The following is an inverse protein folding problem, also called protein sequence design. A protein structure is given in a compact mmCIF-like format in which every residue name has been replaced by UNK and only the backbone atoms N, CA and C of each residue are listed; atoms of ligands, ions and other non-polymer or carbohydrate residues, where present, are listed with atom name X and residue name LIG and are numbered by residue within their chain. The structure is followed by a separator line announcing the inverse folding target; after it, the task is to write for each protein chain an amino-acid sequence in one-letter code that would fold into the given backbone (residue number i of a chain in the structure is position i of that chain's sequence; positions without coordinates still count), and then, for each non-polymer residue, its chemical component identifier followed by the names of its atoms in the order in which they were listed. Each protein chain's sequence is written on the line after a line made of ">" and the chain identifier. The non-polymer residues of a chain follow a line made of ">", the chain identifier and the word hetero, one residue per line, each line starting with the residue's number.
data_IF_933876154477
#
_entry.id   IF_933876154477
#
_cell.length_a   1.000
_cell.length_b   1.000
_cell.length_c   1.000
_cell.angle_alpha   90.00
_cell.angle_beta   90.00
_cell.angle_gamma   90.00
#
_symmetry.space_group_name_H-M   'P 1'
#
loop_
_entity.id
_entity.type
_entity.pdbx_description
1 polymer ?
#
# COMPACT_ATOMS: atom_id res chain seq x y z
N UNK A 1 -34.53 -1.05 2.24
CA UNK A 1 -34.10 0.01 2.62
C UNK A 1 -34.26 1.00 3.55
N UNK A 2 -35.24 1.67 3.43
CA UNK A 2 -35.58 3.06 4.06
C UNK A 2 -36.84 2.18 5.20
N UNK A 3 -36.90 1.50 5.23
CA UNK A 3 -37.59 0.82 6.76
C UNK A 3 -36.27 0.59 7.49
N UNK A 4 -35.09 -0.03 7.16
CA UNK A 4 -34.31 -0.49 7.52
C UNK A 4 -33.71 0.53 8.20
N UNK A 5 -33.15 1.87 8.03
CA UNK A 5 -32.78 2.98 7.95
C UNK A 5 -33.50 3.51 9.00
N UNK A 6 -34.76 3.43 9.27
CA UNK A 6 -35.42 3.71 10.15
C UNK A 6 -35.59 2.68 11.60
N UNK A 7 -35.50 2.31 11.36
CA UNK A 7 -35.32 0.68 12.31
C UNK A 7 -33.73 1.38 13.18
N UNK A 8 -32.61 1.83 12.47
CA UNK A 8 -31.30 1.91 13.42
C UNK A 8 -31.20 3.15 13.78
N UNK A 9 -32.19 3.87 13.38
CA UNK A 9 -32.56 5.57 13.66
C UNK A 9 -31.53 6.13 12.94
N UNK A 10 -30.78 5.88 12.11
CA UNK A 10 -29.79 6.49 11.49
C UNK A 10 -30.44 6.66 9.80
N UNK A 11 -29.88 7.82 9.22
CA UNK A 11 -30.14 8.15 7.56
C UNK A 11 -28.46 7.16 6.79
N UNK A 12 -29.46 6.96 5.77
CA UNK A 12 -28.57 6.12 5.13
C UNK A 12 -26.97 6.56 4.21
N UNK A 13 -27.82 8.16 3.75
CA UNK A 13 -26.36 8.92 3.77
C UNK A 13 -26.28 10.50 3.88
N UNK A 14 -25.57 11.21 4.44
CA UNK A 14 -25.81 12.51 4.74
C UNK A 14 -24.87 13.33 3.67
N UNK A 15 -25.56 14.36 3.43
CA UNK A 15 -24.96 15.38 2.30
C UNK A 15 -24.50 14.83 0.94
N UNK A 16 -23.51 15.19 0.25
CA UNK A 16 -22.87 14.11 -0.72
C UNK A 16 -22.44 13.15 -0.68
N UNK A 17 -22.62 12.40 0.51
CA UNK A 17 -22.72 10.94 0.24
C UNK A 17 -23.40 10.33 -0.96
N UNK A 18 -22.60 8.70 -1.14
CA UNK A 18 -23.33 8.26 -2.12
C UNK A 18 -23.53 6.22 -1.46
N UNK A 19 -24.54 6.38 -1.31
CA UNK A 19 -24.98 5.10 -1.26
C UNK A 19 -25.12 3.83 -2.02
N UNK A 20 -23.67 3.10 -1.82
CA UNK A 20 -23.67 1.79 -2.69
C UNK A 20 -24.71 0.56 -2.27
N UNK A 21 -25.23 -0.04 -3.11
CA UNK A 21 -26.36 -0.85 -3.50
C UNK A 21 -25.66 -2.33 -3.69
N UNK A 22 -25.31 -3.50 -3.15
CA UNK A 22 -24.50 -4.24 -3.25
C UNK A 22 -24.84 -5.68 -2.74
N UNK A 23 -25.19 -6.64 -4.01
CA UNK A 23 -25.39 -8.11 -3.52
C UNK A 23 -24.40 -8.38 -2.73
N UNK A 24 -24.53 -9.33 -1.41
CA UNK A 24 -24.11 -10.48 -0.89
C UNK A 24 -24.05 -11.25 -1.54
N UNK A 25 -24.28 -11.53 -2.67
CA UNK A 25 -23.72 -13.00 -3.10
C UNK A 25 -22.07 -12.93 -4.46
N UNK A 26 -21.83 -11.57 -3.92
CA UNK A 26 -20.42 -11.64 -4.73
C UNK A 26 -19.47 -12.40 -4.24
N UNK A 27 -18.03 -12.66 -5.00
CA UNK A 27 -16.83 -13.02 -4.24
C UNK A 27 -16.78 -12.42 -2.53
N UNK A 28 -15.62 -12.49 -2.18
CA UNK A 28 -15.02 -11.54 -0.59
C UNK A 28 -14.24 -10.61 -1.19
N UNK A 29 -13.47 -10.74 -1.95
CA UNK A 29 -12.70 -9.37 -2.50
C UNK A 29 -13.47 -8.79 -3.34
N UNK A 30 -14.04 -9.08 -3.86
CA UNK A 30 -15.04 -7.91 -4.60
C UNK A 30 -16.32 -7.71 -3.88
N UNK A 31 -16.62 -8.00 -2.79
CA UNK A 31 -17.20 -7.18 -1.88
C UNK A 31 -16.47 -6.54 -0.95
N UNK A 32 -15.58 -6.66 -0.13
CA UNK A 32 -14.53 -5.88 0.37
C UNK A 32 -14.03 -4.62 -0.36
N UNK A 33 -13.82 -4.95 -1.42
CA UNK A 33 -13.51 -3.71 -2.76
C UNK A 33 -14.49 -2.49 -2.42
N UNK A 34 -15.52 -3.24 -2.98
CA UNK A 34 -16.99 -2.24 -3.04
C UNK A 34 -16.74 -1.51 -1.75
N UNK A 35 -17.33 -1.95 -0.37
CA UNK A 35 -17.42 -1.76 0.55
C UNK A 35 -16.30 -1.04 1.38
N UNK A 36 -15.22 -0.89 0.77
CA UNK A 36 -13.95 -0.26 1.34
C UNK A 36 -14.41 1.50 0.70
N UNK A 37 -14.55 1.47 -0.53
CA UNK A 37 -14.82 2.44 -1.25
C UNK A 37 -15.97 3.25 -1.50
N UNK A 38 -16.92 2.24 -0.29
CA UNK A 38 -18.43 3.10 -0.31
C UNK A 38 -18.66 4.29 0.96
N UNK A 39 -19.50 5.39 0.63
CA UNK A 39 -19.43 6.45 1.89
C UNK A 39 -20.71 6.09 2.90
N UNK A 40 -21.71 4.92 2.26
CA UNK A 40 -22.74 4.24 2.67
C UNK A 40 -22.73 2.84 2.05
N UNK A 41 -23.29 1.72 2.41
CA UNK A 41 -23.47 0.50 1.73
C UNK A 41 -25.24 0.25 2.52
N UNK A 42 -25.53 -0.72 1.37
CA UNK A 42 -26.51 -1.98 2.21
C UNK A 42 -26.17 -2.91 1.03
N UNK A 43 -25.84 -3.79 1.84
CA UNK A 43 -25.67 -5.46 0.83
C UNK A 43 -27.15 -6.26 1.12
N UNK A 44 -27.75 -6.25 -0.14
CA UNK A 44 -28.86 -6.70 -0.32
C UNK A 44 -28.31 -8.66 -0.75
N UNK A 45 -29.52 -9.52 -0.10
CA UNK A 45 -29.39 -10.99 -0.40
C UNK A 45 -28.69 -11.71 0.24
N UNK A 46 -28.62 -11.75 1.48
CA UNK A 46 -27.76 -12.31 2.88
C UNK A 46 -27.65 -13.49 2.39
N UNK A 47 -28.66 -14.19 2.75
CA UNK A 47 -29.19 -15.43 3.57
C UNK A 47 -27.28 -16.11 3.62
N UNK A 48 -27.43 -17.24 2.83
CA UNK A 48 -26.67 -18.06 2.79
C UNK A 48 -25.34 -16.98 2.63
N UNK A 49 -25.29 -15.87 1.82
CA UNK A 49 -24.07 -15.26 1.30
C UNK A 49 -23.38 -14.36 2.79
N UNK A 50 -23.84 -14.57 3.92
CA UNK A 50 -23.61 -13.73 5.27
C UNK A 50 -22.49 -14.10 5.66
N UNK A 51 -22.11 -14.82 5.71
CA UNK A 51 -20.23 -15.32 5.76
C UNK A 51 -19.51 -14.80 4.99
N UNK A 52 -19.78 -14.95 3.97
CA UNK A 52 -18.89 -13.74 2.92
C UNK A 52 -19.26 -12.49 3.00
N UNK A 53 -20.31 -11.43 3.17
CA UNK A 53 -20.19 -10.56 3.34
C UNK A 53 -19.55 -10.28 4.75
N UNK A 54 -19.87 -10.71 5.96
CA UNK A 54 -19.48 -10.67 7.22
C UNK A 54 -17.25 -11.07 7.27
N UNK A 55 -17.27 -11.76 6.31
CA UNK A 55 -15.40 -11.83 5.88
C UNK A 55 -15.15 -10.37 5.42
N UNK A 56 -16.29 -9.74 4.35
CA UNK A 56 -15.42 -8.36 3.35
C UNK A 56 -15.73 -7.58 4.60
N UNK A 57 -16.60 -7.28 5.33
CA UNK A 57 -16.68 -6.43 6.30
C UNK A 57 -15.45 -6.42 7.61
N UNK A 58 -15.33 -7.52 7.52
CA UNK A 58 -13.93 -7.53 8.71
C UNK A 58 -12.52 -7.29 8.27
N UNK A 59 -12.30 -7.69 6.79
CA UNK A 59 -11.24 -7.36 6.03
C UNK A 59 -11.16 -5.76 5.76
N UNK A 60 -12.09 -4.80 5.67
CA UNK A 60 -12.19 -3.37 5.15
C UNK A 60 -12.25 -3.13 6.80
N UNK A 61 -12.39 -3.53 7.59
CA UNK A 61 -12.65 -2.89 9.09
C UNK A 61 -13.51 -1.76 9.28
N UNK A 62 -15.14 -2.66 9.30
CA UNK A 62 -16.24 -2.08 8.76
C UNK A 62 -16.96 -2.91 9.66
N UNK A 63 -16.83 -4.11 10.20
CA UNK A 63 -17.72 -5.13 10.62
C UNK A 63 -18.48 -4.64 11.87
N UNK A 64 -17.77 -4.08 13.04
CA UNK A 64 -18.33 -2.91 13.83
C UNK A 64 -19.02 -1.68 14.12
N UNK A 65 -19.04 -1.66 12.70
CA UNK A 65 -19.71 -0.16 12.07
C UNK A 65 -21.01 -0.85 11.62
N UNK A 66 -21.14 -2.29 11.20
CA UNK A 66 -22.04 -2.57 10.42
C UNK A 66 -23.37 -3.27 11.04
N UNK A 67 -24.63 -2.70 10.47
CA UNK A 67 -26.06 -3.45 11.33
C UNK A 67 -26.82 -4.33 10.44
N UNK A 68 -26.95 -5.37 11.29
CA UNK A 68 -28.16 -6.30 10.46
C UNK A 68 -29.04 -5.80 11.04
N UNK A 69 -30.48 -6.34 9.74
CA UNK A 69 -31.23 -5.91 9.93
C UNK A 69 -32.44 -7.18 9.13
N UNK A 70 -33.19 -7.68 10.12
CA UNK A 70 -34.12 -8.34 9.76
C UNK A 70 -35.32 -8.18 9.50
N UNK A 71 -36.23 -8.61 8.48
CA UNK A 71 -37.86 -8.29 8.24
C UNK A 71 -38.14 -6.93 8.58
N UNK A 72 -37.36 -5.87 8.58
CA UNK A 72 -37.44 -4.54 8.58
C UNK A 72 -39.44 -4.12 8.39
N UNK A 73 -39.92 -3.46 9.76
CA UNK A 73 -41.40 -3.11 9.91
C UNK A 73 -42.22 -3.93 9.86
N UNK A 74 -41.72 -5.20 10.37
CA UNK A 74 -42.83 -6.57 10.71
C UNK A 74 -42.43 -6.61 12.26
N UNK A 75 -43.77 -7.32 13.02
CA UNK A 75 -43.81 -7.96 14.32
C UNK A 75 -42.42 -8.41 14.99
N UNK A 76 -41.93 -9.38 13.76
CA UNK A 76 -40.67 -9.94 13.88
C UNK A 76 -39.79 -9.68 13.26
N UNK A 77 -39.30 -8.23 13.45
CA UNK A 77 -38.25 -7.25 12.96
C UNK A 77 -37.04 -7.71 14.01
N UNK A 78 -35.76 -8.14 13.70
CA UNK A 78 -34.47 -8.13 14.64
C UNK A 78 -33.57 -7.12 13.94
N UNK A 79 -32.74 -6.48 14.67
CA UNK A 79 -31.82 -5.55 14.62
C UNK A 79 -30.93 -5.42 15.49
N UNK A 80 -29.44 -6.55 15.15
CA UNK A 80 -28.38 -6.05 15.90
C UNK A 80 -26.96 -5.43 15.03
N UNK A 81 -26.07 -5.27 15.97
CA UNK A 81 -24.54 -5.66 15.43
C UNK A 81 -24.34 -6.82 14.42
N UNK A 82 -23.76 -6.17 12.86
CA UNK A 82 -22.96 -7.61 12.19
C UNK A 82 -22.18 -8.34 12.69
N UNK A 83 -21.30 -7.92 14.07
CA UNK A 83 -20.83 -8.80 14.74
C UNK A 83 -21.09 -9.88 15.42
N UNK A 84 -22.28 -9.74 15.52
CA UNK A 84 -23.43 -9.71 16.89
C UNK A 84 -24.34 -11.41 16.14
N UNK A 85 -24.40 -11.42 14.88
CA UNK A 85 -24.84 -12.02 13.60
C UNK A 85 -24.87 -13.70 13.87
N UNK A 86 -25.80 -14.56 14.08
CA UNK A 86 -25.28 -16.40 13.84
C UNK A 86 -25.59 -16.51 12.63
N UNK A 87 -24.09 -16.93 11.90
CA UNK A 87 -24.26 -16.55 10.50
C UNK A 87 -25.27 -18.41 9.70
N UNK A 88 -25.55 -18.60 10.77
CA UNK A 88 -26.53 -20.29 10.34
C UNK A 88 -28.13 -20.03 10.66
N UNK A 89 -28.30 -18.58 11.09
CA UNK A 89 -29.50 -18.13 11.30
C UNK A 89 -29.95 -17.09 10.39
N UNK A 90 -29.45 -17.01 9.30
CA UNK A 90 -29.62 -15.69 8.20
C UNK A 90 -31.15 -15.99 7.43
N UNK A 91 -31.79 -14.79 7.54
CA UNK A 91 -32.95 -15.20 6.73
C UNK A 91 -33.20 -14.56 5.11
N UNK A 92 -33.42 -14.99 4.34
CA UNK A 92 -33.81 -14.01 2.96
C UNK A 92 -34.28 -12.98 3.08
N UNK A 93 -35.17 -12.55 3.97
CA UNK A 93 -35.17 -11.25 4.06
C UNK A 93 -34.35 -10.24 5.70
N UNK A 94 -33.16 -10.10 4.69
CA UNK A 94 -32.07 -9.65 5.79
C UNK A 94 -31.47 -8.57 4.91
N UNK A 95 -30.53 -7.62 5.35
CA UNK A 95 -29.62 -6.81 4.86
C UNK A 95 -29.05 -6.05 6.05
N UNK A 96 -27.93 -6.08 5.05
CA UNK A 96 -26.34 -5.22 6.08
C UNK A 96 -26.59 -3.97 5.72
N UNK A 97 -26.16 -2.99 7.00
CA UNK A 97 -26.11 -1.64 6.84
C UNK A 97 -24.68 -1.27 7.17
N UNK A 98 -24.35 -0.65 6.42
CA UNK A 98 -23.19 0.01 6.92
C UNK A 98 -23.66 1.80 6.72
N UNK A 99 -24.22 2.39 7.39
CA UNK A 99 -24.61 4.11 7.50
C UNK A 99 -23.51 4.54 7.04
N UNK A 100 -23.81 6.37 6.22
CA UNK A 100 -23.45 6.79 5.84
C UNK A 100 -22.76 8.03 7.82
N UNK A 101 -22.25 9.08 6.91
CA UNK A 101 -21.56 10.01 8.01
C UNK A 101 -20.71 9.27 9.31
N UNK A 102 -19.82 8.47 8.51
CA UNK A 102 -19.23 7.38 9.51
C UNK A 102 -17.73 7.86 8.02
N UNK A 103 -17.77 8.68 7.30
CA UNK A 103 -16.65 10.09 7.41
C UNK A 103 -15.80 10.57 8.98
N UNK A 104 -15.14 9.26 9.06
CA UNK A 104 -14.31 9.97 10.36
C UNK A 104 -14.12 11.34 10.16
N UNK A 105 -14.63 12.33 11.04
CA UNK A 105 -14.24 13.97 10.38
C UNK A 105 -12.53 13.34 10.37
N UNK A 106 -11.84 13.63 9.56
CA UNK A 106 -10.71 13.87 9.28
C UNK A 106 -10.34 15.33 9.87
N UNK A 107 -9.88 14.49 11.26
CA UNK A 107 -10.11 15.68 12.55
C UNK A 107 -9.25 17.03 11.86
N UNK A 108 -9.82 18.22 11.39
CA UNK A 108 -9.20 19.41 11.34
C UNK A 108 -8.17 19.78 11.81
N UNK A 109 -6.99 19.77 10.73
CA UNK A 109 -5.54 19.67 11.02
C UNK A 109 -4.79 18.54 10.91
N UNK A 110 -5.21 17.22 9.83
CA UNK A 110 -4.34 16.26 9.80
C UNK A 110 -4.14 16.29 8.60
N UNK A 111 -2.69 15.59 8.42
CA UNK A 111 -2.07 15.27 7.22
C UNK A 111 -1.84 13.74 6.75
N UNK A 112 -2.61 12.56 6.26
CA UNK A 112 -2.28 11.63 6.00
C UNK A 112 -1.41 11.03 4.97
N UNK A 113 -0.14 10.56 5.25
CA UNK A 113 0.88 10.27 4.40
C UNK A 113 0.51 8.81 3.57
N UNK A 114 0.08 8.56 2.58
CA UNK A 114 -0.88 7.43 2.09
C UNK A 114 0.26 6.74 1.03
N UNK A 115 0.26 5.43 1.51
CA UNK A 115 1.02 4.34 0.65
C UNK A 115 0.34 4.09 -0.21
N UNK A 116 0.14 4.00 -1.52
CA UNK A 116 -0.47 3.25 -2.43
C UNK A 116 0.32 1.95 -3.06
N UNK A 117 1.00 1.50 -2.42
CA UNK A 117 1.97 0.33 -2.81
C UNK A 117 2.54 0.58 -3.84
N UNK A 118 3.44 -0.80 -4.76
CA UNK A 118 4.30 -0.29 -5.76
C UNK A 118 3.28 -0.33 -7.39
N UNK A 119 2.12 -0.74 -7.32
CA UNK A 119 1.32 -0.62 -8.87
C UNK A 119 -0.48 -0.75 -8.48
N UNK A 120 -0.77 -2.17 -8.78
CA UNK A 120 -2.30 -2.32 -8.98
C UNK A 120 -3.13 -2.15 -7.59
N UNK A 121 -4.08 -2.03 -7.62
CA UNK A 121 -4.71 -1.46 -6.68
C UNK A 121 -5.11 -2.74 -5.10
N UNK A 122 -4.75 -3.81 -5.95
CA UNK A 122 -5.03 -5.03 -4.65
C UNK A 122 -3.79 -4.93 -4.13
N UNK A 123 -2.95 -4.62 -4.00
CA UNK A 123 -1.90 -3.88 -2.88
C UNK A 123 -2.00 -3.19 -2.40
N UNK A 124 -3.01 -2.19 -2.61
CA UNK A 124 -2.98 -0.89 -2.11
C UNK A 124 -3.95 -1.53 -0.58
N UNK A 125 -3.68 -1.21 0.73
CA UNK A 125 -4.40 -1.85 1.98
C UNK A 125 -6.29 -1.08 2.51
N UNK A 126 -6.51 -2.22 2.82
CA UNK A 126 -7.65 -1.38 2.94
C UNK A 126 -8.03 -0.26 4.08
N UNK A 127 -6.85 0.04 4.52
CA UNK A 127 -6.57 1.49 5.58
C UNK A 127 -6.22 2.51 4.58
N UNK A 128 -5.64 2.21 3.50
CA UNK A 128 -4.41 3.28 2.13
C UNK A 128 -5.85 3.66 1.95
N UNK A 129 -7.22 3.18 1.36
CA UNK A 129 -8.43 3.42 0.86
C UNK A 129 -9.20 3.92 1.22
N UNK A 130 -9.44 4.01 2.84
CA UNK A 130 -10.30 4.57 3.99
C UNK A 130 -9.82 6.08 3.88
N UNK A 131 -8.21 6.43 3.49
CA UNK A 131 -7.78 7.33 4.62
C UNK A 131 -8.05 8.85 2.81
N UNK A 132 -7.72 7.73 1.38
CA UNK A 132 -7.79 8.56 0.44
C UNK A 132 -8.98 8.84 0.03
N UNK A 133 -10.46 7.93 0.63
CA UNK A 133 -11.84 8.28 0.10
C UNK A 133 -12.13 9.39 1.39
N UNK A 134 -11.74 9.34 2.23
CA UNK A 134 -11.64 10.58 3.41
C UNK A 134 -11.51 12.10 3.15
N UNK A 135 -10.20 12.13 2.42
CA UNK A 135 -9.63 13.14 2.09
C UNK A 135 -10.15 14.46 1.37
N UNK A 136 -10.26 15.08 1.56
CA UNK A 136 -10.73 16.61 0.98
C UNK A 136 -9.81 16.84 -0.53
N UNK A 137 -8.73 16.62 0.08
CA UNK A 137 -7.45 17.02 -1.26
C UNK A 137 -6.34 16.34 -0.55
N UNK A 138 -6.32 15.64 -2.35
CA UNK A 138 -5.39 14.71 -2.61
C UNK A 138 -4.09 15.31 -2.83
N UNK A 139 -2.85 15.18 -2.40
CA UNK A 139 -1.66 15.32 -3.10
C UNK A 139 -0.74 14.53 -3.47
N UNK A 140 0.33 15.15 -4.64
CA UNK A 140 1.40 14.01 -5.41
C UNK A 140 1.56 13.96 -6.49
N UNK A 141 2.45 13.47 -6.79
CA UNK A 141 3.63 13.26 -8.09
C UNK A 141 1.77 12.71 -9.04
N UNK A 142 1.47 13.38 -10.70
CA UNK A 142 0.19 13.02 -11.23
C UNK A 142 0.44 11.40 -11.39
N UNK A 143 1.28 11.18 -11.78
CA UNK A 143 0.98 9.68 -12.21
C UNK A 143 0.72 8.30 -10.79
N UNK A 144 0.72 9.14 -9.42
CA UNK A 144 0.10 8.61 -8.17
C UNK A 144 -0.90 8.91 -8.23
N UNK A 145 -1.24 10.34 -8.45
CA UNK A 145 -2.58 10.43 -8.26
C UNK A 145 -3.61 9.45 -9.16
N UNK A 146 -3.12 9.50 -10.55
CA UNK A 146 -4.14 8.79 -11.86
C UNK A 146 -4.37 7.07 -11.17
N UNK A 147 -3.69 6.78 -10.27
CA UNK A 147 -4.04 5.69 -9.33
C UNK A 147 -4.93 5.74 -8.18
N UNK A 148 -5.59 6.84 -8.16
CA UNK A 148 -6.78 7.04 -6.93
C UNK A 148 -8.08 6.97 -8.00
N UNK A 149 -8.91 6.81 -7.77
CA UNK A 149 -9.99 6.93 -8.38
C UNK A 149 -10.63 8.51 -8.13
N UNK A 150 -11.00 9.18 -9.36
CA UNK A 150 -11.95 10.52 -8.92
C UNK A 150 -13.12 10.78 -8.10
N UNK A 151 -13.17 11.20 -7.45
CA UNK A 151 -14.34 11.83 -6.64
C UNK A 151 -14.97 12.97 -6.57
N UNK A 152 -16.51 13.42 -6.81
CA UNK A 152 -16.97 14.51 -6.63
C UNK A 152 -16.43 15.13 -5.27
N UNK A 153 -16.14 16.75 -5.51
CA UNK A 153 -15.56 17.30 -4.37
C UNK A 153 -14.53 17.21 -3.68
N UNK A 154 -13.74 16.70 -4.24
CA UNK A 154 -12.39 15.79 -3.82
C UNK A 154 -11.32 16.75 -4.65
N UNK A 155 -10.29 17.81 -4.04
CA UNK A 155 -9.33 18.68 -4.49
C UNK A 155 -7.97 17.91 -4.86
N UNK A 156 -7.43 17.63 -6.08
CA UNK A 156 -6.20 17.50 -6.46
C UNK A 156 -4.91 18.16 -6.86
N UNK A 157 -4.37 18.31 -6.08
CA UNK A 157 -3.36 19.36 -6.41
C UNK A 157 -1.52 17.89 -7.06
N UNK A 158 -1.76 18.36 -8.35
CA UNK A 158 -0.69 18.02 -8.70
C UNK A 158 0.69 18.08 -8.75
N UNK A 159 1.76 17.82 -8.52
CA UNK A 159 3.21 18.44 -8.93
C UNK A 159 4.30 17.41 -9.64
N UNK A 160 5.12 18.14 -10.23
CA UNK A 160 6.05 17.32 -10.40
C UNK A 160 6.81 16.41 -9.36
N UNK A 161 7.80 14.99 -9.94
CA UNK A 161 8.23 14.10 -8.77
C UNK A 161 9.59 14.62 -7.71
N UNK A 162 9.47 15.89 -8.23
CA UNK A 162 10.99 16.42 -7.42
C UNK A 162 10.51 17.63 -6.52
N UNK A 163 9.68 17.88 -6.38
CA UNK A 163 9.14 18.72 -5.72
C UNK A 163 8.66 18.68 -4.14
N UNK A 164 9.39 17.20 -3.15
CA UNK A 164 8.56 16.82 -2.70
C UNK A 164 8.72 18.03 -1.07
N UNK A 165 9.17 19.07 -0.97
CA UNK A 165 9.16 19.98 -0.25
C UNK A 165 7.88 21.29 -0.42
N UNK A 166 7.61 21.35 -1.50
CA UNK A 166 6.65 22.14 -1.85
C UNK A 166 5.27 21.38 -1.25
N UNK A 167 5.34 20.22 -1.94
CA UNK A 167 4.02 19.16 -1.37
C UNK A 167 4.01 18.74 -0.12
N UNK A 168 5.07 18.70 0.69
CA UNK A 168 4.35 18.57 2.17
C UNK A 168 3.91 20.06 2.50
N UNK A 169 4.41 21.30 2.27
CA UNK A 169 4.31 22.39 3.26
C UNK A 169 3.00 22.69 2.07
N UNK A 170 2.36 22.35 1.49
CA UNK A 170 0.89 22.77 0.68
C UNK A 170 0.03 21.92 1.64
N UNK A 171 1.01 20.42 1.95
CA UNK A 171 -0.16 19.87 2.72
C UNK A 171 -0.76 19.98 4.06
N UNK A 172 0.75 20.75 4.67
CA UNK A 172 0.71 21.19 6.26
C UNK A 172 -0.37 22.26 5.99
N UNK A 173 -0.53 23.43 5.13
CA UNK A 173 -0.88 24.55 4.82
C UNK A 173 -2.58 24.37 4.55
N UNK A 174 -2.91 23.29 4.11
CA UNK A 174 -4.24 22.55 3.91
C UNK A 174 -4.62 22.43 5.16
N UNK A 175 -4.25 21.08 5.98
CA UNK A 175 -4.31 21.25 7.36
C UNK A 175 -4.87 21.92 8.25
N UNK A 176 -3.64 22.99 8.07
CA UNK A 176 -3.78 24.67 8.95
C UNK A 176 -5.66 25.04 8.90
N UNK A 177 -5.98 24.69 7.88
CA UNK A 177 -7.06 25.25 7.38
C UNK A 177 -8.32 24.96 7.54
N UNK A 178 -8.16 23.06 7.98
CA UNK A 178 -8.85 22.08 8.69
C UNK A 178 -9.38 21.40 7.61
N UNK A 179 -8.69 21.33 6.59
CA UNK A 179 -8.73 20.54 5.41
C UNK A 179 -8.39 19.30 5.53
N UNK A 180 -9.05 18.33 5.57
CA UNK A 180 -8.90 16.32 5.18
C UNK A 180 -7.40 16.51 4.43
N UNK A 181 -6.36 16.27 4.12
CA UNK A 181 -5.49 16.10 3.31
C UNK A 181 -4.95 14.84 3.37
N UNK A 182 -4.03 13.77 2.03
CA UNK A 182 -3.79 13.14 1.82
C UNK A 182 -2.45 13.22 0.84
N UNK A 183 -1.60 12.73 1.17
CA UNK A 183 -0.62 12.75 0.70
C UNK A 183 0.28 11.74 -0.16
N UNK A 184 0.09 11.65 -1.39
CA UNK A 184 0.09 10.10 -1.89
C UNK A 184 1.54 9.89 -1.93
N UNK A 185 2.14 8.59 -1.58
CA UNK A 185 3.02 7.94 -2.38
C UNK A 185 3.61 6.85 -3.36
N UNK A 186 3.78 6.31 -3.92
CA UNK A 186 4.22 5.13 -4.94
C UNK A 186 5.01 4.23 -3.58
N UNK A 187 4.02 2.54 -3.67
CA UNK A 187 4.91 2.08 -2.50
C UNK A 187 4.72 2.14 -1.17
N UNK A 188 5.57 2.14 -0.09
CA UNK A 188 5.53 2.64 1.32
C UNK A 188 6.28 3.80 1.77
N UNK A 189 5.15 5.04 2.01
CA UNK A 189 5.58 6.21 2.61
C UNK A 189 6.48 6.51 3.24
N UNK A 190 6.91 5.74 4.53
CA UNK A 190 8.46 5.79 4.79
C UNK A 190 9.47 5.11 4.53
N UNK A 191 9.42 4.38 3.48
CA UNK A 191 10.61 3.95 2.83
C UNK A 191 11.36 4.77 1.34
N UNK A 192 11.85 5.62 1.47
CA UNK A 192 12.83 6.43 0.61
C UNK A 192 11.36 7.58 -0.03
N UNK A 193 10.54 7.73 0.64
CA UNK A 193 9.47 8.42 0.03
C UNK A 193 9.30 9.72 1.10
N UNK A 194 7.31 9.67 0.68
CA UNK A 194 7.00 11.19 1.08
C UNK A 194 6.78 11.45 2.88
N UNK A 195 7.15 10.44 3.18
CA UNK A 195 6.91 11.18 5.18
C UNK A 195 7.86 11.19 5.38
N UNK A 196 8.83 11.22 5.23
CA UNK A 196 9.90 12.11 5.97
C UNK A 196 9.83 13.69 5.63
N UNK A 197 9.76 13.65 4.22
CA UNK A 197 9.85 15.27 3.67
C UNK A 197 8.07 15.88 4.72
N UNK A 198 7.37 15.75 4.93
CA UNK A 198 5.70 15.69 5.55
C UNK A 198 6.44 16.11 6.75
N UNK A 199 6.70 15.01 7.73
CA UNK A 199 7.10 14.98 8.94
C UNK A 199 8.13 16.06 9.43
N UNK A 200 8.86 16.71 8.46
CA UNK A 200 10.36 17.32 8.54
C UNK A 200 9.68 18.77 8.76
N UNK A 201 8.29 18.94 7.66
CA UNK A 201 7.80 20.11 7.44
C UNK A 201 7.08 20.50 8.43
N UNK A 202 6.31 19.49 8.81
CA UNK A 202 5.49 19.35 10.00
C UNK A 202 5.82 19.82 11.33
N UNK A 203 6.79 20.29 12.02
CA UNK A 203 7.42 20.86 12.76
C UNK A 203 7.72 22.14 13.12
N UNK A 204 6.99 22.72 11.89
CA UNK A 204 6.75 24.27 11.38
C UNK A 204 5.22 24.51 11.69
N UNK A 205 4.26 22.92 11.95
CA UNK A 205 2.87 23.16 12.08
C UNK A 205 2.26 22.61 13.41
N UNK A 206 2.62 23.19 14.29
CA UNK A 206 2.38 22.32 15.60
C UNK A 206 0.78 21.77 15.53
N UNK A 207 -0.15 23.05 14.78
CA UNK A 207 -1.85 22.80 15.00
C UNK A 207 -1.85 21.22 14.02
N UNK A 208 -1.26 20.92 13.41
CA UNK A 208 -1.21 19.69 12.20
C UNK A 208 -0.90 18.22 12.50
N UNK A 209 -1.13 17.25 12.73
CA UNK A 209 -1.03 16.15 13.06
C UNK A 209 -1.03 15.46 11.53
N UNK A 210 0.13 14.90 11.67
CA UNK A 210 0.47 13.81 10.55
C UNK A 210 0.15 12.16 10.81
N UNK A 211 -0.56 11.68 10.14
CA UNK A 211 -0.56 10.40 10.12
C UNK A 211 0.52 9.16 8.87
N UNK A 212 1.21 8.61 9.47
CA UNK A 212 1.51 7.64 8.05
C UNK A 212 1.10 6.47 7.97
N UNK A 213 0.47 6.36 6.91
CA UNK A 213 -0.76 5.02 6.22
C UNK A 213 0.33 3.99 5.39
N UNK A 214 0.98 2.82 6.09
CA UNK A 214 1.85 1.89 5.87
C UNK A 214 1.07 1.32 4.47
N UNK A 215 1.86 0.95 3.47
CA UNK A 215 1.95 -0.02 2.66
C UNK A 215 2.63 -0.88 2.05
N UNK A 216 2.82 -1.96 1.42
CA UNK A 216 3.80 -3.00 0.68
C UNK A 216 4.98 -1.76 -0.39
N UNK A 217 5.89 -2.63 0.03
CA UNK A 217 7.36 -1.43 -0.99
C UNK A 217 7.83 -2.75 -1.91
N UNK A 218 8.09 -1.79 -2.77
CA UNK A 218 8.86 -2.81 -3.79
C UNK A 218 9.68 -3.69 -3.87
N UNK A 219 10.89 -3.87 -2.64
CA UNK A 219 10.97 -5.02 -2.29
C UNK A 219 10.60 -6.21 -1.85
N UNK A 220 9.94 -5.56 -0.85
CA UNK A 220 8.54 -7.05 -1.00
C UNK A 220 8.34 -7.67 -2.26
N UNK A 221 7.37 -6.75 -2.81
CA UNK A 221 6.66 -6.99 -4.25
C UNK A 221 7.96 -7.88 -5.09
N UNK A 222 9.17 -7.36 -5.52
CA UNK A 222 9.94 -8.07 -6.17
C UNK A 222 10.41 -9.55 -5.36
N UNK A 223 10.39 -9.34 -4.18
CA UNK A 223 11.26 -10.88 -4.00
C UNK A 223 9.80 -11.69 -4.05
N UNK A 224 8.35 -11.28 -3.96
CA UNK A 224 7.34 -12.37 -4.00
C UNK A 224 7.39 -13.10 -5.45
N UNK A 225 7.87 -12.28 -6.30
CA UNK A 225 7.96 -12.91 -7.59
C UNK A 225 9.32 -14.46 -8.13
N UNK A 226 10.28 -14.34 -7.15
CA UNK A 226 10.66 -15.05 -7.12
C UNK A 226 11.22 -16.05 -5.59
N UNK A 227 10.50 -15.65 -4.58
CA UNK A 227 10.27 -16.39 -3.61
C UNK A 227 10.59 -15.51 -1.92
N UNK A 228 11.71 -15.92 -1.75
CA UNK A 228 11.84 -15.70 -0.08
C UNK A 228 13.31 -15.38 -0.37
N UNK A 229 14.01 -14.53 -0.91
CA UNK A 229 15.14 -13.51 -0.73
C UNK A 229 15.59 -12.98 0.57
N UNK A 230 14.72 -12.55 0.83
CA UNK A 230 14.74 -11.60 2.28
C UNK A 230 14.11 -12.33 3.71
N UNK A 231 14.40 -13.88 3.54
CA UNK A 231 14.22 -14.50 4.24
C UNK A 231 15.02 -14.36 5.50
N UNK A 232 16.21 -13.82 5.57
CA UNK A 232 16.93 -13.75 6.88
C UNK A 232 16.79 -12.12 6.87
N UNK A 233 17.85 -11.89 7.60
CA UNK A 233 18.52 -10.51 8.04
C UNK A 233 18.88 -9.73 6.50
N UNK A 234 17.69 -8.17 6.35
CA UNK A 234 18.65 -8.17 5.45
C UNK A 234 18.84 -6.12 5.40
N UNK A 235 19.36 -5.31 4.34
CA UNK A 235 19.66 -3.92 4.95
C UNK A 235 18.98 -3.12 3.28
N UNK A 236 18.13 -1.97 3.97
CA UNK A 236 17.84 -1.10 2.66
C UNK A 236 18.68 -0.11 2.69
N UNK A 237 18.90 0.09 0.85
CA UNK A 237 19.68 1.13 0.55
C UNK A 237 19.29 1.38 -0.75
N UNK A 238 19.73 2.67 -0.84
CA UNK A 238 18.96 3.53 -1.76
C UNK A 238 20.24 4.24 -2.58
N UNK A 239 20.63 4.13 -3.59
CA UNK A 239 21.77 4.67 -4.44
C UNK A 239 21.37 5.83 -5.30
N UNK A 240 20.58 6.88 -4.13
CA UNK A 240 20.08 8.05 -4.72
C UNK A 240 21.21 8.84 -4.16
N UNK A 241 22.45 9.81 -4.77
CA UNK A 241 23.13 10.34 -3.82
C UNK A 241 22.58 12.14 -4.12
N UNK A 242 21.04 11.97 -4.57
CA UNK A 242 20.98 13.51 -4.32
C UNK A 242 20.75 14.46 -2.91
N UNK A 243 19.97 13.57 -1.81
CA UNK A 243 19.92 13.86 -0.70
C UNK A 243 21.54 13.84 0.35
N UNK A 244 22.30 12.56 0.11
CA UNK A 244 23.39 11.42 0.77
C UNK A 244 24.69 11.59 -0.28
N UNK A 245 26.00 11.70 0.29
CA UNK A 245 27.13 11.91 -0.62
C UNK A 245 27.38 10.35 -1.12
N UNK A 246 28.19 9.92 -2.04
CA UNK A 246 27.99 8.64 -2.64
C UNK A 246 29.32 7.74 -1.37
N UNK A 247 30.22 8.52 -0.87
CA UNK A 247 31.31 7.99 -0.04
C UNK A 247 30.68 7.45 1.59
N UNK A 248 29.35 7.86 1.70
CA UNK A 248 28.47 7.52 2.69
C UNK A 248 27.62 6.38 2.28
N UNK A 249 27.09 6.28 1.10
CA UNK A 249 26.67 4.81 0.65
C UNK A 249 27.15 3.97 0.23
N UNK A 250 28.53 3.51 -0.23
CA UNK A 250 29.46 3.10 0.23
C UNK A 250 29.96 2.51 1.28
N UNK A 251 30.45 3.50 2.09
CA UNK A 251 30.45 3.11 3.48
C UNK A 251 29.47 1.73 3.81
N UNK A 252 28.15 2.34 3.49
CA UNK A 252 27.11 1.23 4.33
C UNK A 252 27.30 -0.13 3.60
N UNK A 253 27.29 0.48 2.06
CA UNK A 253 26.76 -0.66 1.30
C UNK A 253 28.23 -1.84 1.84
N UNK A 254 29.54 -1.78 2.16
CA UNK A 254 30.34 -2.01 2.78
C UNK A 254 30.33 -2.71 3.79
N UNK A 255 29.55 -1.86 4.89
CA UNK A 255 29.32 -2.93 6.21
C UNK A 255 28.66 -3.67 6.46
N UNK A 256 27.37 -3.37 5.48
CA UNK A 256 26.03 -4.42 5.08
C UNK A 256 26.62 -5.77 4.15
N UNK A 257 27.48 -5.44 3.95
CA UNK A 257 28.31 -6.82 2.76
C UNK A 257 29.13 -7.29 3.25
N UNK A 258 29.67 -6.77 4.23
CA UNK A 258 30.94 -7.57 6.17
C UNK A 258 30.32 -8.05 6.37
N UNK A 259 28.80 -7.64 6.52
CA UNK A 259 28.47 -8.83 8.16
C UNK A 259 27.28 -9.09 7.34
N UNK A 260 27.81 -9.68 5.69
CA UNK A 260 26.36 -11.13 5.16
C UNK A 260 25.16 -10.67 5.23
N UNK A 261 24.98 -9.66 5.25
CA UNK A 261 23.36 -9.21 5.00
C UNK A 261 22.55 -9.20 3.44
N UNK A 262 22.15 -9.55 3.34
CA UNK A 262 20.99 -9.35 1.77
C UNK A 262 20.90 -8.12 2.02
N UNK A 263 21.02 -7.36 0.99
CA UNK A 263 20.41 -5.97 0.46
C UNK A 263 19.23 -5.99 -0.96
N UNK A 264 18.63 -5.21 -0.14
CA UNK A 264 17.76 -4.48 -0.59
C UNK A 264 18.04 -2.84 -1.46
N UNK A 265 18.29 -2.97 -2.38
CA UNK A 265 18.97 -1.65 -3.03
C UNK A 265 17.41 -1.02 -4.27
N UNK A 266 17.71 0.34 -3.57
CA UNK A 266 16.64 1.37 -4.20
C UNK A 266 17.38 2.24 -5.16
N UNK A 267 16.54 2.39 -6.15
CA UNK A 267 17.09 3.86 -7.04
C UNK A 267 18.67 3.78 -7.60
N UNK A 268 18.74 2.50 -8.09
CA UNK A 268 19.94 1.58 -8.96
C UNK A 268 20.30 2.94 -9.75
N UNK A 269 19.75 3.19 -10.78
CA UNK A 269 20.37 4.07 -11.99
C UNK A 269 18.91 4.54 -12.17
N UNK A 270 19.39 6.31 -13.15
CA UNK A 270 18.24 7.02 -13.83
C UNK A 270 18.97 7.82 -15.20
N UNK A 271 18.82 8.43 -15.54
CA UNK A 271 19.55 8.91 -16.72
C UNK A 271 19.95 9.71 -16.84
N UNK A 272 20.96 10.52 -15.71
CA UNK A 272 21.81 10.94 -15.29
C UNK A 272 22.82 10.23 -14.13
N UNK A 273 22.11 8.89 -13.71
CA UNK A 273 23.24 8.48 -12.50
C UNK A 273 23.21 7.14 -13.26
N UNK A 274 24.04 6.64 -13.70
CA UNK A 274 24.75 5.31 -14.20
C UNK A 274 25.93 4.89 -13.78
N UNK A 275 26.92 5.16 -13.03
CA UNK A 275 27.89 4.32 -12.46
C UNK A 275 27.75 4.13 -11.46
N UNK A 276 26.86 4.18 -10.44
CA UNK A 276 26.59 3.89 -8.96
C UNK A 276 26.20 2.45 -9.17
N UNK A 277 25.68 1.58 -9.85
CA UNK A 277 24.91 0.20 -9.45
C UNK A 277 27.24 -0.27 -9.83
N UNK A 278 27.73 -0.07 -10.97
CA UNK A 278 28.83 -0.47 -11.27
C UNK A 278 29.73 -0.19 -9.72
N UNK A 279 30.05 1.15 -9.73
CA UNK A 279 30.72 1.02 -7.91
C UNK A 279 30.12 0.28 -6.96
N UNK A 280 28.94 -0.41 -6.55
CA UNK A 280 28.10 -0.61 -5.62
C UNK A 280 28.67 -2.08 -5.84
N UNK A 281 28.06 -2.85 -7.74
CA UNK A 281 29.10 -4.33 -7.50
C UNK A 281 30.40 -4.09 -7.26
N UNK A 282 31.38 -3.42 -7.71
CA UNK A 282 32.85 -3.36 -7.17
C UNK A 282 33.00 -3.72 -5.52
N UNK A 283 32.55 -2.65 -4.46
CA UNK A 283 32.14 -2.61 -3.40
C UNK A 283 31.89 -4.59 -2.66
N UNK A 284 30.77 -4.56 -3.60
CA UNK A 284 30.27 -5.95 -2.99
C UNK A 284 31.17 -7.13 -3.46
N UNK A 285 31.69 -7.63 -4.83
CA UNK A 285 32.69 -8.30 -4.89
C UNK A 285 33.62 -8.06 -4.09
N UNK A 286 34.42 -6.97 -3.30
CA UNK A 286 35.42 -7.25 -2.42
C UNK A 286 34.94 -8.44 -0.77
N UNK A 287 33.36 -8.47 -0.57
CA UNK A 287 32.58 -9.04 0.33
C UNK A 287 31.97 -10.34 0.15
N UNK A 288 31.48 -10.36 -1.23
CA UNK A 288 30.99 -11.55 -2.29
C UNK A 288 31.74 -12.69 -3.37
N UNK A 289 31.28 -14.02 -2.99
CA UNK A 289 31.30 -14.81 -4.41
C UNK A 289 30.47 -13.56 -5.74
N UNK A 290 31.68 -14.42 -6.44
CA UNK A 290 30.77 -13.03 -8.05
C UNK A 290 29.62 -14.15 -8.21
N UNK A 291 29.39 -15.17 -7.94
CA UNK A 291 28.14 -16.05 -8.58
C UNK A 291 26.99 -15.65 -7.26
N UNK A 292 27.45 -15.06 -6.30
CA UNK A 292 25.87 -14.63 -5.18
C UNK A 292 24.68 -14.35 -6.34
N UNK A 293 23.54 -14.84 -5.74
CA UNK A 293 22.40 -14.12 -6.55
C UNK A 293 22.13 -12.71 -6.55
N UNK A 294 21.55 -12.18 -7.80
CA UNK A 294 21.34 -10.65 -7.94
C UNK A 294 19.66 -10.79 -8.52
N UNK A 295 18.60 -10.37 -7.71
CA UNK A 295 17.46 -10.21 -8.38
C UNK A 295 17.29 -9.07 -9.01
N UNK A 296 17.06 -8.57 -10.27
CA UNK A 296 16.51 -7.71 -10.24
C UNK A 296 14.65 -7.50 -11.18
N UNK A 297 14.12 -6.45 -10.30
CA UNK A 297 12.55 -6.34 -11.12
C UNK A 297 12.06 -5.14 -11.21
N UNK A 298 12.11 -5.40 -12.23
CA UNK A 298 11.73 -3.80 -13.37
C UNK A 298 10.06 -4.20 -13.50
N UNK A 299 9.27 -2.76 -12.75
CA UNK A 299 7.78 -2.80 -12.91
C UNK A 299 7.11 -3.55 -12.13
N UNK A 300 7.71 -4.45 -11.21
CA UNK A 300 6.74 -5.43 -10.69
C UNK A 300 5.36 -4.35 -9.78
N UNK A 301 4.20 -4.68 -10.07
CA UNK A 301 3.42 -3.52 -9.76
C UNK A 301 2.07 -4.31 -9.96
N UNK A 302 1.69 -5.47 -9.46
CA UNK A 302 0.37 -5.70 -9.71
C UNK A 302 0.55 -7.57 -9.10
N UNK A 303 -0.41 -8.40 -8.47
CA UNK A 303 -0.58 -9.34 -8.25
C UNK A 303 -0.31 -10.32 -9.38
N UNK A 304 -0.75 -10.05 -10.46
CA UNK A 304 -0.07 -10.79 -11.43
C UNK A 304 0.67 -10.28 -12.67
N UNK A 305 1.53 -10.36 -13.02
CA UNK A 305 2.95 -9.82 -13.71
C UNK A 305 2.23 -9.41 -14.86
N UNK A 306 2.01 -8.20 -15.14
CA UNK A 306 2.23 -7.20 -15.66
C UNK A 306 2.85 -6.70 -17.32
N UNK A 307 2.17 -6.68 -18.05
CA UNK A 307 3.28 -6.44 -19.60
C UNK A 307 4.29 -6.09 -19.53
N UNK A 308 4.94 -4.86 -18.87
CA UNK A 308 5.74 -4.30 -18.44
C UNK A 308 6.80 -4.81 -17.44
N UNK A 309 6.58 -5.72 -16.82
CA UNK A 309 7.15 -6.24 -15.51
C UNK A 309 8.32 -6.94 -16.40
N UNK A 310 9.31 -7.26 -15.35
CA UNK A 310 10.62 -8.31 -15.84
C UNK A 310 10.93 -8.29 -14.45
N UNK A 311 11.49 -9.55 -14.22
CA UNK A 311 12.23 -10.17 -12.90
C UNK A 311 13.13 -11.08 -13.36
N UNK A 312 14.40 -11.11 -12.63
CA UNK A 312 15.26 -11.78 -13.82
C UNK A 312 16.81 -11.97 -12.42
N UNK A 313 17.22 -13.26 -12.55
CA UNK A 313 18.11 -13.51 -11.36
C UNK A 313 19.49 -13.63 -12.42
N UNK A 314 20.54 -12.63 -11.88
CA UNK A 314 21.58 -13.09 -12.45
C UNK A 314 22.87 -13.32 -11.82
N UNK A 315 24.41 -13.30 -11.63
CA UNK A 315 24.91 -13.67 -10.85
C UNK A 315 25.62 -11.97 -10.92
N UNK A 316 26.47 -11.42 -8.97
CA UNK A 316 26.70 -10.53 -8.85
C UNK A 316 27.63 -9.54 -10.18
N UNK A 317 28.53 -10.72 -10.68
CA UNK A 317 29.91 -10.64 -11.40
C UNK A 317 29.17 -10.23 -12.62
N UNK A 318 27.81 -10.54 -12.89
CA UNK A 318 27.22 -10.41 -14.51
C UNK A 318 26.25 -8.87 -14.05
N UNK A 319 26.01 -8.30 -13.02
CA UNK A 319 25.24 -7.29 -12.92
C UNK A 319 25.87 -6.09 -14.00
N UNK A 320 25.05 -5.54 -14.90
CA UNK A 320 25.20 -4.60 -15.96
C UNK A 320 24.41 -3.36 -15.57
N UNK A 321 24.77 -2.01 -15.36
CA UNK A 321 24.24 -1.05 -15.09
C UNK A 321 23.37 -0.64 -16.43
N UNK A 322 23.28 -0.84 -17.60
CA UNK A 322 23.10 -1.10 -18.55
C UNK A 322 21.37 -1.35 -19.15
N UNK A 323 21.36 -2.21 -17.86
CA UNK A 323 20.03 -3.13 -17.78
C UNK A 323 19.10 -2.09 -16.72
N UNK A 324 19.49 -1.42 -16.23
CA UNK A 324 18.65 -0.70 -15.02
C UNK A 324 18.20 0.84 -14.86
N UNK A 325 17.24 0.75 -14.67
CA UNK A 325 16.76 2.32 -14.70
C UNK A 325 15.85 2.73 -13.31
N UNK A 326 15.03 3.86 -13.06
CA UNK A 326 13.96 4.21 -12.41
C UNK A 326 13.35 3.55 -11.56
N UNK A 327 12.55 2.38 -12.33
CA UNK A 327 11.74 1.56 -12.31
C UNK A 327 12.55 0.37 -11.68
N UNK A 328 13.62 -0.22 -11.80
CA UNK A 328 14.28 -1.36 -11.10
C UNK A 328 14.12 -0.98 -9.62
N UNK A 329 14.28 -2.47 -8.93
CA UNK A 329 14.93 -2.66 -7.81
C UNK A 329 15.64 -3.76 -7.48
N UNK A 330 16.53 -3.68 -6.81
CA UNK A 330 17.54 -5.03 -6.95
C UNK A 330 17.29 -5.48 -5.80
N UNK A 331 17.62 -7.11 -5.47
CA UNK A 331 18.06 -7.89 -4.33
C UNK A 331 19.23 -8.68 -4.53
N UNK A 332 20.43 -7.73 -3.75
CA UNK A 332 21.90 -8.83 -3.90
C UNK A 332 21.54 -9.92 -2.62
N UNK A 333 21.80 -10.94 -2.79
CA UNK A 333 21.81 -12.07 -1.81
C UNK A 333 22.77 -11.81 -1.11
N UNK A 334 22.83 -12.82 0.20
CA UNK A 334 24.20 -13.46 1.22
C UNK A 334 24.85 -14.44 0.74
N UNK A 335 25.42 -14.84 1.21
CA UNK A 335 26.73 -15.88 1.15
C UNK A 335 25.83 -17.34 1.21
N UNK A 336 24.29 -16.96 1.74
CA UNK A 336 23.55 -18.18 1.82
C UNK A 336 22.97 -18.26 1.37
N UNK A 337 22.52 -17.17 0.07
CA UNK A 337 21.15 -17.14 -0.25
C UNK A 337 20.96 -17.99 -1.54
N UNK A 338 20.38 -18.60 -2.14
CA UNK A 338 20.30 -19.67 -2.89
C UNK A 338 19.51 -19.65 -4.09
N UNK A 339 20.01 -20.25 -5.66
CA UNK A 339 19.33 -19.68 -6.42
C UNK A 339 19.17 -21.27 -7.09
N UNK A 340 17.63 -21.30 -7.21
CA UNK A 340 18.01 -22.76 -8.40
C UNK A 340 16.79 -22.04 -9.77
N UNK A 341 16.74 -23.04 -10.84
CA UNK A 341 15.30 -23.13 -11.99
C UNK A 341 14.45 -24.43 -11.71
N UNK A 342 13.08 -23.75 -11.40
CA UNK A 342 12.38 -24.97 -11.65
C UNK A 342 11.29 -24.82 -12.63
N UNK A 343 10.14 -25.48 -12.20
CA UNK A 343 9.33 -25.57 -13.94
C UNK A 343 8.41 -24.48 -13.66
N UNK A 344 8.45 -23.61 -12.70
CA UNK A 344 7.65 -22.08 -12.48
C UNK A 344 8.42 -21.22 -12.41
N UNK A 345 9.71 -21.00 -12.88
CA UNK A 345 10.71 -19.85 -13.60
C UNK A 345 12.06 -20.42 -12.15
N UNK A 346 12.82 -19.15 -12.02
CA UNK A 346 14.13 -18.80 -11.17
C UNK A 346 13.26 -18.77 -9.91
N UNK A 347 14.12 -19.22 -8.85
CA UNK A 347 13.70 -19.55 -7.35
C UNK A 347 14.75 -19.03 -6.40
N UNK A 348 14.97 -17.90 -5.72
CA UNK A 348 16.05 -17.68 -4.87
C UNK A 348 14.85 -17.26 -3.57
N UNK A 349 16.09 -18.01 -2.38
CA UNK A 349 15.67 -17.58 -1.00
C UNK A 349 17.00 -17.47 -0.54
N UNK A 350 16.63 -17.24 1.08
CA UNK A 350 17.96 -17.26 1.83
C UNK A 350 17.30 -17.61 3.41
N UNK A 351 18.40 -18.71 3.74
CA UNK A 351 17.39 -19.73 4.73
C UNK A 351 18.08 -18.83 6.18
N UNK A 352 17.04 -19.14 6.90
CA UNK A 352 16.86 -18.78 8.13
C UNK A 352 17.94 -18.89 9.48
N UNK A 353 18.61 -20.63 8.78
CA UNK A 353 19.79 -21.31 9.66
C UNK A 353 20.86 -21.19 8.61
N UNK A 354 21.95 -21.14 9.63
CA UNK A 354 23.20 -20.73 9.18
C UNK A 354 23.82 -22.27 9.26
N UNK A 355 24.57 -22.85 8.21
CA UNK A 355 25.27 -24.11 8.53
C UNK A 355 25.56 -24.36 9.63
N UNK A 356 26.22 -24.80 10.60
CA UNK A 356 26.09 -25.24 11.94
C UNK A 356 27.71 -26.00 11.57
#
# INVERSE_FOLDING_TARGET
>A
MSAASAAIATPLVAGDEVLSIVPGTLPVAELARRLADADAAVVLKLGRSYHAVREALSLTGQLDDAFYVERASTPTQRLLPAADVDETSVPYFSLAMLPGGRRRPVTAGTVAVVGLGPGDSDWMTPQSRRELACATDLIGYGRYLDRVPTRDGQHRHVSDNADEPARARLACALAEQGRAVAVVSSGDPGVFAMATAVLEEAKQWPGVQVRVIPAMTAAQAVASRVGAPLGHDYAVISLSDRLKPWDVIAARLQAAAAADLVLAIYNPASKTRTWQVGAMRDVLLAHRDPGTPVVIGRSVSGAEPGPNEDVRVVRLADLDHADLDMRCLLIVGSSQTQWYSGDSGDRVFTPRRYPG
#
